data_IF_749814172110
#
_entry.id   IF_749814172110
#
_cell.length_a   1.000
_cell.length_b   1.000
_cell.length_c   1.000
_cell.angle_alpha   90.00
_cell.angle_beta   90.00
_cell.angle_gamma   90.00
#
_symmetry.space_group_name_H-M   'P 1'
#
loop_
_entity.id
_entity.type
_entity.pdbx_description
1 polymer ?
#
# COMPACT_ATOMS: atom_id res chain seq x y z
N UNK A 1 -74.32 -4.97 -36.99
CA UNK A 1 -74.29 -4.94 -35.75
C UNK A 1 -72.68 -5.05 -35.66
N UNK A 2 -72.01 -4.27 -34.99
CA UNK A 2 -70.60 -4.05 -34.78
C UNK A 2 -70.14 -4.40 -33.06
N UNK A 3 -69.85 -5.40 -32.84
CA UNK A 3 -69.57 -6.22 -31.44
C UNK A 3 -67.53 -5.72 -31.46
N UNK A 4 -67.85 -5.09 -30.29
CA UNK A 4 -66.58 -4.12 -30.24
C UNK A 4 -66.41 -5.38 -28.63
N UNK A 5 -65.01 -5.85 -29.15
CA UNK A 5 -64.14 -6.77 -28.00
C UNK A 5 -63.37 -5.94 -27.31
N UNK A 6 -63.85 -5.68 -25.75
CA UNK A 6 -62.90 -4.70 -24.67
C UNK A 6 -61.95 -5.84 -24.34
N UNK A 7 -60.32 -5.96 -24.50
CA UNK A 7 -59.46 -6.63 -23.89
C UNK A 7 -59.17 -5.95 -22.51
N UNK A 8 -59.17 -6.36 -21.82
CA UNK A 8 -58.58 -5.92 -20.42
C UNK A 8 -57.26 -6.22 -20.55
N UNK A 9 -56.21 -5.48 -20.57
CA UNK A 9 -54.65 -5.56 -19.81
C UNK A 9 -54.47 -5.62 -18.46
N UNK A 10 -54.13 -6.84 -18.00
CA UNK A 10 -53.61 -7.26 -16.42
C UNK A 10 -52.02 -6.79 -16.41
N UNK A 11 -52.35 -5.84 -15.92
CA UNK A 11 -50.92 -5.13 -15.11
C UNK A 11 -49.86 -5.87 -14.21
N UNK A 12 -49.22 -6.74 -14.85
CA UNK A 12 -48.45 -7.56 -13.96
C UNK A 12 -47.87 -6.22 -12.68
N UNK A 13 -47.83 -6.74 -11.24
CA UNK A 13 -46.98 -5.78 -10.70
C UNK A 13 -45.85 -5.83 -10.13
N UNK A 14 -45.07 -4.31 -11.29
CA UNK A 14 -44.04 -4.20 -11.10
C UNK A 14 -42.88 -4.80 -9.87
N UNK A 15 -42.20 -6.12 -9.50
CA UNK A 15 -41.23 -6.35 -8.50
C UNK A 15 -40.55 -5.28 -8.31
N UNK A 16 -40.29 -4.39 -7.30
CA UNK A 16 -39.08 -3.35 -6.63
C UNK A 16 -37.88 -4.64 -6.90
N UNK A 17 -37.14 -3.91 -7.28
CA UNK A 17 -35.22 -4.32 -7.02
C UNK A 17 -35.21 -4.88 -5.90
N UNK A 18 -35.42 -6.23 -5.08
CA UNK A 18 -34.88 -6.61 -4.08
C UNK A 18 -33.41 -6.20 -3.67
N UNK A 19 -33.27 -4.91 -3.38
CA UNK A 19 -31.69 -4.46 -2.46
C UNK A 19 -30.68 -6.11 -2.39
N UNK A 20 -30.01 -5.97 -2.77
CA UNK A 20 -29.30 -7.12 -2.52
C UNK A 20 -28.47 -7.05 -1.13
N UNK A 21 -27.84 -7.90 -1.07
CA UNK A 21 -27.66 -7.67 0.65
C UNK A 21 -26.53 -6.70 0.71
N UNK A 22 -26.37 -6.04 1.54
CA UNK A 22 -25.45 -4.77 1.36
C UNK A 22 -23.87 -5.39 1.96
N UNK A 23 -23.28 -5.17 0.93
CA UNK A 23 -21.64 -5.53 0.69
C UNK A 23 -21.05 -4.73 1.52
N UNK A 24 -20.49 -5.37 2.65
CA UNK A 24 -19.43 -4.49 3.26
C UNK A 24 -17.75 -5.17 2.66
N UNK A 25 -17.23 -3.57 2.71
CA UNK A 25 -15.85 -3.55 1.67
C UNK A 25 -15.00 -3.25 3.35
N UNK A 26 -13.94 -4.08 3.10
CA UNK A 26 -12.93 -3.62 4.13
C UNK A 26 -11.51 -3.43 3.46
N UNK A 27 -10.52 -2.32 3.96
CA UNK A 27 -9.38 -2.15 3.64
C UNK A 27 -8.70 -1.93 3.92
N UNK A 28 -6.91 -2.77 4.20
CA UNK A 28 -6.12 -3.13 4.45
C UNK A 28 -4.71 -2.51 4.11
N UNK A 29 -3.59 -2.21 4.88
CA UNK A 29 -2.23 -1.77 4.61
C UNK A 29 -1.75 -2.82 5.11
N UNK A 30 -0.49 -3.45 4.21
CA UNK A 30 0.82 -4.10 5.03
C UNK A 30 2.17 -3.38 4.29
N UNK A 31 2.93 -3.07 5.79
CA UNK A 31 3.84 -2.03 5.38
C UNK A 31 5.14 -3.07 5.27
N UNK A 32 6.20 -2.91 4.03
CA UNK A 32 7.19 -3.76 4.08
C UNK A 32 8.23 -2.36 4.30
N UNK A 33 9.96 -3.03 4.89
CA UNK A 33 11.06 -2.69 5.35
C UNK A 33 11.74 -3.40 4.64
N UNK A 34 12.64 -3.53 3.56
CA UNK A 34 13.85 -4.00 3.25
C UNK A 34 15.28 -3.47 3.49
N UNK A 35 16.55 -4.01 3.65
CA UNK A 35 17.85 -4.08 3.66
C UNK A 35 18.49 -5.55 3.36
N UNK A 36 20.16 -4.88 2.81
CA UNK A 36 20.91 -6.38 2.89
C UNK A 36 21.66 -6.34 3.65
N UNK A 37 21.62 -7.70 4.35
CA UNK A 37 22.89 -7.97 5.37
C UNK A 37 24.67 -8.19 4.83
N UNK A 38 25.06 -7.68 4.86
CA UNK A 38 25.72 -6.75 5.56
C UNK A 38 24.56 -5.29 5.33
N UNK A 39 24.49 -4.38 5.76
CA UNK A 39 23.81 -3.19 5.47
C UNK A 39 24.23 -2.38 4.75
N UNK A 40 23.59 -2.15 3.37
CA UNK A 40 24.18 -1.21 2.43
C UNK A 40 22.86 -0.20 2.03
N UNK A 41 23.13 1.06 2.64
CA UNK A 41 22.12 2.23 1.85
C UNK A 41 21.37 2.40 0.58
N UNK A 42 22.22 1.52 -0.43
CA UNK A 42 22.09 1.29 -1.72
C UNK A 42 20.61 0.10 -2.10
N UNK A 43 20.70 -1.08 -1.12
CA UNK A 43 19.89 -2.23 -0.40
C UNK A 43 18.83 -1.58 0.22
N UNK A 44 18.39 -0.64 0.22
CA UNK A 44 17.20 -0.04 1.28
C UNK A 44 16.00 -0.26 0.60
N UNK A 45 15.22 -0.69 1.34
CA UNK A 45 13.37 -0.06 0.10
C UNK A 45 12.69 -0.08 1.81
N UNK A 46 11.58 0.47 1.17
CA UNK A 46 9.98 1.07 1.97
C UNK A 46 9.12 0.34 1.01
N UNK A 47 8.09 0.22 1.56
CA UNK A 47 6.94 -0.30 0.22
C UNK A 47 5.61 -0.85 1.15
N UNK A 48 4.68 -0.54 0.47
CA UNK A 48 3.88 -1.47 0.74
C UNK A 48 2.42 -1.68 -0.28
N UNK A 49 1.63 -2.94 0.56
CA UNK A 49 0.71 -3.15 -0.46
C UNK A 49 -1.33 -3.04 0.27
N UNK A 50 -1.56 -2.63 -0.37
CA UNK A 50 -3.27 -2.36 -0.05
C UNK A 50 -4.07 -3.05 -0.70
N UNK A 51 -4.76 -3.72 0.13
CA UNK A 51 -6.00 -4.58 0.08
C UNK A 51 -7.52 -4.07 0.47
N UNK A 52 -8.41 -4.48 -0.76
CA UNK A 52 -9.38 -4.60 -0.54
C UNK A 52 -10.30 -5.85 -0.50
N UNK A 53 -11.23 -5.62 0.17
CA UNK A 53 -12.04 -7.13 0.50
C UNK A 53 -13.16 -6.78 0.50
N UNK A 54 -14.21 -7.86 0.20
CA UNK A 54 -15.94 -7.91 0.36
C UNK A 54 -16.23 -8.83 1.36
N UNK A 55 -17.08 -8.32 2.31
CA UNK A 55 -17.44 -9.70 3.37
C UNK A 55 -18.71 -10.14 2.78
N UNK A 56 -18.65 -11.31 2.45
CA UNK A 56 -20.00 -11.91 2.04
C UNK A 56 -20.55 -12.48 2.99
N UNK A 57 -22.14 -13.56 3.23
CA UNK A 57 -21.95 -14.41 4.02
C UNK A 57 -21.28 -15.73 4.14
N UNK A 58 -20.53 -16.04 2.73
CA UNK A 58 -19.88 -16.91 2.96
C UNK A 58 -18.06 -16.18 3.53
N UNK A 59 -17.97 -15.56 4.20
CA UNK A 59 -16.92 -15.30 4.32
C UNK A 59 -15.87 -13.87 4.24
N UNK A 60 -14.80 -13.52 4.09
CA UNK A 60 -14.20 -11.82 3.74
C UNK A 60 -13.55 -12.81 2.40
N UNK A 61 -13.32 -12.05 1.30
CA UNK A 61 -12.55 -12.51 -0.01
C UNK A 61 -11.95 -11.21 -0.15
N UNK A 62 -10.47 -11.67 -0.42
CA UNK A 62 -9.77 -10.22 -1.59
C UNK A 62 -10.89 -10.43 -2.68
N UNK A 63 -10.52 -8.50 -3.18
CA UNK A 63 -11.39 -8.31 -4.24
C UNK A 63 -10.33 -7.55 -4.96
N UNK A 64 -9.23 -6.76 -4.62
CA UNK A 64 -8.27 -6.29 -4.91
C UNK A 64 -6.94 -5.80 -4.54
N UNK A 65 -5.66 -6.04 -4.70
CA UNK A 65 -4.50 -5.81 -4.26
C UNK A 65 -3.53 -4.63 -5.08
N UNK A 66 -3.67 -3.49 -4.55
CA UNK A 66 -2.57 -2.75 -5.12
C UNK A 66 -1.17 -2.71 -4.25
N UNK A 67 0.29 -2.09 -4.98
CA UNK A 67 1.32 -2.45 -4.28
C UNK A 67 1.82 -0.70 -4.59
N UNK A 68 2.32 -0.04 -3.63
CA UNK A 68 3.53 1.03 -4.15
C UNK A 68 4.88 0.99 -3.74
N UNK A 69 5.24 0.47 -4.54
CA UNK A 69 6.69 0.17 -4.32
C UNK A 69 8.02 0.92 -5.34
N UNK A 70 7.86 1.87 -4.99
CA UNK A 70 8.53 3.37 -5.58
C UNK A 70 10.03 3.39 -6.02
N UNK A 71 10.51 2.78 -6.85
CA UNK A 71 12.03 2.92 -7.49
C UNK A 71 12.46 3.70 -8.38
N UNK A 72 13.94 3.71 -8.33
CA UNK A 72 14.49 4.30 -9.73
C UNK A 72 14.04 2.93 -10.65
N UNK A 73 13.89 4.04 -12.04
CA UNK A 73 13.73 2.71 -13.25
C UNK A 73 15.09 1.91 -13.43
N UNK A 74 16.07 2.44 -13.02
CA UNK A 74 17.79 1.83 -13.18
C UNK A 74 17.27 0.50 -11.74
N UNK A 75 16.89 0.48 -11.17
CA UNK A 75 16.58 -0.47 -9.94
C UNK A 75 17.72 0.15 -9.11
N UNK A 76 18.56 0.68 -9.11
CA UNK A 76 20.06 0.87 -8.47
C UNK A 76 19.69 1.99 -7.81
N UNK A 77 19.76 2.58 -6.61
CA UNK A 77 19.09 3.36 -5.54
C UNK A 77 20.77 4.14 -5.00
N UNK A 78 20.28 5.56 -5.51
CA UNK A 78 21.61 6.41 -5.24
C UNK A 78 21.47 7.52 -4.48
N UNK A 79 22.12 6.78 -3.35
CA UNK A 79 21.62 8.27 -1.97
C UNK A 79 21.55 9.28 -2.09
N UNK A 80 23.47 9.81 -2.91
CA UNK A 80 23.79 11.61 -2.97
C UNK A 80 23.47 12.01 -4.06
N UNK A 81 22.82 10.83 -5.22
CA UNK A 81 21.60 11.71 -5.80
C UNK A 81 21.43 13.16 -6.15
N UNK A 82 22.23 13.86 -7.08
CA UNK A 82 21.62 15.34 -6.90
C UNK A 82 20.05 15.54 -7.49
N UNK A 83 20.47 14.88 -8.79
CA UNK A 83 19.70 15.09 -10.11
C UNK A 83 18.58 13.57 -9.67
N UNK A 84 17.25 14.01 -10.17
CA UNK A 84 16.16 13.07 -10.25
C UNK A 84 16.21 12.05 -11.45
N UNK A 85 16.04 10.55 -10.98
CA UNK A 85 15.89 9.81 -12.75
C UNK A 85 14.58 9.68 -12.49
N UNK A 86 13.97 8.82 -14.04
CA UNK A 86 12.80 8.52 -13.83
C UNK A 86 12.53 7.16 -13.00
N UNK A 87 11.36 6.85 -12.34
CA UNK A 87 10.70 6.25 -11.50
C UNK A 87 9.95 5.21 -11.56
N UNK A 88 9.63 4.27 -11.40
CA UNK A 88 9.30 3.30 -11.78
C UNK A 88 8.25 2.28 -10.29
N UNK A 89 7.06 1.74 -10.56
CA UNK A 89 6.33 1.30 -9.20
C UNK A 89 6.35 0.13 -9.65
N UNK A 90 6.91 -0.94 -9.14
CA UNK A 90 7.03 -1.93 -8.86
C UNK A 90 5.80 -2.91 -7.83
N UNK A 91 5.38 -3.85 -8.81
CA UNK A 91 4.53 -5.11 -8.15
C UNK A 91 5.31 -5.52 -7.13
N UNK A 92 4.76 -6.26 -6.03
CA UNK A 92 4.93 -6.60 -4.70
C UNK A 92 6.21 -7.96 -5.28
N UNK A 93 5.73 -8.49 -6.49
CA UNK A 93 6.29 -9.53 -7.11
C UNK A 93 7.38 -9.44 -7.20
N UNK A 94 7.74 -8.68 -8.21
CA UNK A 94 8.69 -7.62 -8.76
C UNK A 94 9.88 -7.00 -7.85
N UNK A 95 8.95 -6.88 -6.42
CA UNK A 95 9.95 -5.68 -5.29
C UNK A 95 10.81 -7.32 -4.64
N UNK A 96 9.98 -7.88 -4.48
CA UNK A 96 10.48 -9.75 -4.22
C UNK A 96 11.83 -10.07 -4.28
N UNK A 97 11.93 -9.92 -5.50
CA UNK A 97 12.95 -10.15 -6.68
C UNK A 97 13.87 -9.21 -6.66
N UNK A 98 13.28 -8.16 -6.83
CA UNK A 98 14.87 -7.26 -6.53
C UNK A 98 15.67 -7.17 -5.44
N UNK A 99 14.87 -7.71 -4.14
CA UNK A 99 15.23 -8.03 -2.98
C UNK A 99 16.10 -9.20 -2.90
N UNK A 100 15.55 -10.18 -3.60
CA UNK A 100 15.98 -10.98 -3.51
C UNK A 100 17.87 -11.54 -4.20
N UNK A 101 17.91 -10.88 -5.25
CA UNK A 101 19.18 -10.24 -6.21
C UNK A 101 19.83 -9.85 -5.41
N UNK A 102 20.10 -9.66 -3.98
CA UNK A 102 21.17 -9.55 -3.23
C UNK A 102 20.98 -10.04 -1.89
N UNK A 103 19.97 -10.95 -1.66
CA UNK A 103 19.63 -11.88 -0.64
C UNK A 103 19.33 -10.88 0.60
N UNK A 104 18.67 -10.04 0.53
CA UNK A 104 17.71 -8.73 1.32
C UNK A 104 17.18 -9.42 1.93
N UNK A 105 16.93 -9.27 3.41
CA UNK A 105 15.99 -9.64 4.55
C UNK A 105 14.63 -8.55 4.54
N UNK A 106 13.74 -9.06 4.75
CA UNK A 106 12.31 -8.27 4.82
C UNK A 106 11.63 -8.23 6.34
N UNK A 107 11.40 -7.46 6.75
CA UNK A 107 10.44 -6.77 8.15
C UNK A 107 9.27 -6.35 7.40
N UNK A 108 8.21 -7.22 8.01
CA UNK A 108 6.64 -6.63 7.97
C UNK A 108 6.11 -6.00 8.87
N UNK A 109 4.97 -5.02 8.44
CA UNK A 109 4.44 -4.64 9.58
C UNK A 109 2.69 -4.62 9.19
N UNK A 110 1.89 -5.09 10.28
CA UNK A 110 0.10 -5.04 9.98
C UNK A 110 0.19 -6.98 9.73
N UNK A 111 -0.81 -6.99 9.22
CA UNK A 111 -2.12 -5.98 7.98
C UNK A 111 -2.63 -5.78 8.82
N UNK A 112 -2.92 -4.60 8.71
CA UNK A 112 -3.29 -3.21 9.31
C UNK A 112 -4.70 -3.03 8.38
N UNK A 113 -6.28 -2.76 9.89
CA UNK A 113 -7.08 -2.03 8.76
C UNK A 113 -6.83 -0.65 8.52
N UNK A 114 -7.46 0.08 7.38
CA UNK A 114 -7.46 1.23 7.34
C UNK A 114 -8.87 1.87 6.87
N UNK A 115 -9.48 3.27 6.80
CA UNK A 115 -10.55 3.57 6.35
C UNK A 115 -10.20 3.75 4.56
N UNK A 116 -12.03 3.62 3.95
CA UNK A 116 -12.02 3.93 2.93
C UNK A 116 -11.02 4.89 2.14
N UNK A 117 -11.33 6.43 2.73
CA UNK A 117 -11.03 7.54 2.00
C UNK A 117 -9.43 7.10 1.88
N UNK A 118 -8.67 6.77 3.27
CA UNK A 118 -6.97 6.35 2.60
C UNK A 118 -7.08 5.55 1.77
N UNK A 119 -7.77 4.26 1.62
CA UNK A 119 -7.28 3.10 0.59
C UNK A 119 -7.57 4.03 -0.83
N UNK A 120 -8.64 4.93 -1.02
CA UNK A 120 -8.30 6.04 -1.87
C UNK A 120 -7.71 7.04 -2.42
N UNK A 121 -6.95 7.33 -1.78
CA UNK A 121 -5.82 8.05 -1.76
C UNK A 121 -4.60 7.78 -1.81
N UNK A 122 -4.35 6.21 -1.43
CA UNK A 122 -3.11 5.65 -1.94
C UNK A 122 -3.08 5.51 -3.63
N UNK A 123 -4.81 4.77 -4.24
CA UNK A 123 -4.85 4.60 -5.40
C UNK A 123 -4.60 5.45 -5.78
N UNK A 124 -5.00 6.81 -5.85
CA UNK A 124 -4.81 7.83 -6.24
C UNK A 124 -3.23 7.98 -6.59
N UNK A 125 -3.16 8.07 -5.43
CA UNK A 125 -1.21 8.33 -5.04
C UNK A 125 -0.20 7.20 -6.26
N UNK A 126 -0.86 5.79 -6.28
CA UNK A 126 -0.31 4.99 -7.27
C UNK A 126 -0.33 5.43 -8.65
N UNK A 127 -1.78 5.80 -8.96
CA UNK A 127 -1.87 6.72 -10.47
C UNK A 127 -1.34 7.55 -10.93
N UNK A 128 -0.86 9.12 -9.79
CA UNK A 128 0.18 9.30 -10.03
C UNK A 128 1.59 8.81 -10.34
N UNK A 129 1.72 8.27 -9.46
CA UNK A 129 3.39 8.10 -9.45
C UNK A 129 3.21 7.24 -11.13
N UNK A 130 2.62 6.23 -11.32
CA UNK A 130 2.38 5.67 -12.76
C UNK A 130 2.02 6.66 -14.01
N UNK A 131 1.77 7.73 -13.67
CA UNK A 131 1.42 8.51 -15.02
C UNK A 131 2.67 8.63 -16.06
N UNK A 132 3.91 8.89 -15.15
CA UNK A 132 4.96 9.11 -15.46
C UNK A 132 5.81 10.85 -14.96
N UNK A 133 4.62 11.23 -14.51
CA UNK A 133 5.32 12.82 -14.13
C UNK A 133 5.77 13.07 -12.96
N UNK A 134 6.16 11.76 -12.33
CA UNK A 134 6.90 11.85 -10.98
C UNK A 134 8.53 11.41 -11.12
N UNK A 135 8.92 11.75 -10.99
CA UNK A 135 10.81 11.32 -10.90
C UNK A 135 10.82 10.94 -9.48
N UNK A 136 12.05 9.94 -9.48
CA UNK A 136 12.49 8.99 -8.48
C UNK A 136 13.66 10.03 -7.82
N UNK A 137 14.23 10.15 -6.99
CA UNK A 137 15.22 10.71 -6.22
C UNK A 137 15.37 10.34 -4.93
N UNK A 138 16.52 9.76 -4.03
CA UNK A 138 16.47 8.66 -2.57
C UNK A 138 16.36 10.13 -1.73
N UNK A 139 17.05 11.01 -2.07
CA UNK A 139 16.59 12.05 -1.21
C UNK A 139 15.05 12.47 -0.97
N UNK A 140 14.07 12.40 -2.02
CA UNK A 140 12.88 12.72 -2.16
C UNK A 140 12.68 14.24 -2.23
N UNK A 141 11.77 14.68 -2.33
CA UNK A 141 11.09 16.20 -3.07
C UNK A 141 12.09 17.08 -1.39
N UNK A 142 12.37 17.75 -1.34
CA UNK A 142 12.89 19.23 -0.58
C UNK A 142 11.78 19.96 -0.60
N UNK A 143 10.91 20.24 -1.94
CA UNK A 143 9.68 21.00 -2.39
C UNK A 143 8.23 20.30 -1.96
N UNK A 144 7.41 21.05 -1.35
CA UNK A 144 5.68 19.75 -1.61
C UNK A 144 5.38 20.00 -2.58
N UNK A 145 5.50 21.09 -3.46
CA UNK A 145 5.02 20.74 -5.10
C UNK A 145 6.12 20.18 -6.21
N UNK A 146 7.17 19.99 -5.98
CA UNK A 146 8.35 18.95 -6.85
C UNK A 146 7.63 17.46 -7.02
N UNK A 147 7.32 17.21 -8.54
CA UNK A 147 7.06 16.23 -8.95
C UNK A 147 8.62 15.19 -8.81
N UNK A 148 8.80 14.83 -7.43
CA UNK A 148 10.08 14.05 -7.12
C UNK A 148 8.94 13.40 -5.58
N UNK A 149 9.77 12.10 -5.78
CA UNK A 149 9.25 11.29 -4.37
C UNK A 149 10.49 10.07 -4.17
N UNK A 150 10.66 8.97 -3.00
CA UNK A 150 11.29 8.38 -2.92
C UNK A 150 10.25 7.35 -2.32
N UNK A 151 10.92 5.95 -2.12
CA UNK A 151 10.03 4.98 -1.50
C UNK A 151 9.28 5.60 -0.68
N UNK A 152 9.64 6.00 0.73
CA UNK A 152 9.36 6.30 1.97
C UNK A 152 8.03 7.46 1.49
N UNK A 153 8.19 8.88 0.39
CA UNK A 153 7.29 9.70 0.50
C UNK A 153 6.00 9.27 -0.69
N UNK A 154 6.54 8.19 -1.32
CA UNK A 154 5.33 7.54 -1.99
C UNK A 154 4.08 7.34 -1.65
N UNK A 155 3.41 6.77 -0.70
CA UNK A 155 2.87 6.67 0.18
C UNK A 155 2.46 7.73 1.14
N UNK A 156 3.58 8.17 1.72
CA UNK A 156 3.39 8.97 3.09
C UNK A 156 2.61 10.51 2.53
N UNK A 157 2.70 10.64 1.40
CA UNK A 157 2.16 12.13 1.23
C UNK A 157 0.76 11.79 0.84
N UNK A 158 0.10 10.85 0.72
CA UNK A 158 -1.27 10.20 0.53
C UNK A 158 -1.93 10.61 2.14
N UNK A 159 -1.28 10.86 3.36
CA UNK A 159 -1.67 11.01 4.66
C UNK A 159 -1.44 12.88 4.71
N UNK A 160 -2.85 13.19 4.86
CA UNK A 160 -2.30 14.60 5.40
C UNK A 160 -1.81 14.80 6.54
N UNK A 161 -1.79 13.86 7.49
CA UNK A 161 -1.28 13.95 9.01
C UNK A 161 0.11 13.61 8.82
N UNK A 162 0.40 12.54 7.95
CA UNK A 162 1.82 12.25 7.99
C UNK A 162 2.51 13.36 6.93
N UNK A 163 1.84 13.50 5.63
CA UNK A 163 2.67 14.06 4.42
C UNK A 163 3.19 15.15 5.33
N UNK A 164 2.34 15.99 6.02
CA UNK A 164 2.47 17.77 6.55
C UNK A 164 4.09 17.38 7.25
N UNK A 165 4.56 17.00 7.85
CA UNK A 165 5.51 16.08 9.02
C UNK A 165 7.01 15.56 7.70
N UNK A 166 6.55 14.64 6.63
CA UNK A 166 7.24 13.79 6.24
C UNK A 166 8.38 14.79 4.52
N UNK A 167 8.59 15.92 4.75
CA UNK A 167 9.05 16.56 4.57
C UNK A 167 10.90 16.46 4.69
N UNK A 168 11.01 15.91 5.68
CA UNK A 168 12.17 15.38 6.21
C UNK A 168 12.12 13.91 5.73
N UNK A 169 13.62 13.81 5.12
CA UNK A 169 13.99 12.46 4.97
C UNK A 169 13.95 11.55 6.60
N UNK A 170 13.50 10.47 6.56
CA UNK A 170 13.82 9.66 7.44
C UNK A 170 15.19 9.48 8.14
N UNK A 171 15.30 9.39 9.48
CA UNK A 171 16.67 9.84 9.88
C UNK A 171 17.24 8.30 9.73
N UNK A 172 16.65 7.14 9.47
CA UNK A 172 16.73 5.62 9.09
C UNK A 172 16.23 5.41 7.95
N UNK A 173 17.12 4.64 7.18
CA UNK A 173 16.42 4.22 5.76
C UNK A 173 16.16 2.44 6.38
N UNK A 174 15.75 1.74 5.20
CA UNK A 174 15.19 0.24 5.21
C UNK A 174 14.28 -0.04 6.44
N UNK A 175 14.66 -1.06 7.21
CA UNK A 175 13.36 -1.89 8.17
C UNK A 175 13.39 -0.41 9.26
N UNK A 176 14.51 0.44 9.59
CA UNK A 176 13.72 1.21 10.65
C UNK A 176 13.54 2.08 10.59
N UNK A 177 13.52 2.63 9.31
CA UNK A 177 12.62 3.74 8.57
C UNK A 177 11.17 3.65 8.49
N UNK A 178 10.89 2.28 8.14
CA UNK A 178 9.40 1.57 7.37
C UNK A 178 8.82 1.43 9.25
N UNK A 179 9.77 0.84 10.29
CA UNK A 179 9.24 1.09 11.75
C UNK A 179 8.93 2.11 12.00
N UNK A 180 9.66 3.27 12.06
CA UNK A 180 9.66 4.16 12.64
C UNK A 180 8.19 4.98 11.74
N UNK A 181 8.08 5.18 10.83
CA UNK A 181 6.86 5.10 9.45
C UNK A 181 5.69 4.40 10.38
N UNK A 182 5.32 3.27 10.29
CA UNK A 182 4.20 2.28 10.82
C UNK A 182 4.24 2.99 12.37
N UNK A 183 5.08 3.42 13.03
CA UNK A 183 4.25 3.91 14.49
C UNK A 183 3.80 5.34 14.13
N UNK A 184 4.26 6.14 13.35
CA UNK A 184 3.61 7.04 12.77
C UNK A 184 2.17 7.59 12.25
N UNK A 185 2.03 6.25 11.64
CA UNK A 185 0.83 5.90 11.12
C UNK A 185 0.00 5.74 11.95
N UNK A 186 0.07 4.47 13.05
CA UNK A 186 -0.24 4.12 14.34
C UNK A 186 -0.82 5.11 15.18
N UNK A 187 0.27 6.26 15.68
CA UNK A 187 0.08 7.02 16.55
C UNK A 187 -0.95 8.36 15.37
N UNK A 188 -1.02 8.20 14.96
CA UNK A 188 -1.90 9.81 13.65
C UNK A 188 -3.27 8.68 13.60
N UNK A 189 -3.83 7.40 14.08
CA UNK A 189 -5.25 6.89 13.71
C UNK A 189 -5.33 6.42 11.93
N UNK A 190 -4.01 6.40 11.42
CA UNK A 190 -4.14 6.05 10.68
C UNK A 190 -4.27 4.38 9.85
N UNK A 191 -3.56 3.99 10.86
CA UNK A 191 -3.43 2.43 10.69
C UNK A 191 -4.48 1.89 12.25
N UNK A 192 -5.45 0.92 12.01
CA UNK A 192 -6.19 0.68 13.24
C UNK A 192 -5.69 -1.02 13.44
N UNK A 193 -4.90 -0.32 14.78
CA UNK A 193 -4.43 -1.78 15.46
C UNK A 193 -5.84 -1.99 16.89
N UNK A 194 -6.47 -2.60 16.35
CA UNK A 194 -7.94 -3.31 17.17
C UNK A 194 -7.89 -4.56 17.96
N UNK A 195 -6.81 -5.28 18.04
CA UNK A 195 -5.93 -6.25 18.74
C UNK A 195 -6.60 -7.83 17.71
N UNK A 196 -7.32 -7.19 16.68
CA UNK A 196 -7.21 -8.17 15.43
C UNK A 196 -6.13 -8.53 14.77
N UNK A 197 -6.17 -10.01 14.52
CA UNK A 197 -5.43 -10.25 13.37
C UNK A 197 -5.44 -10.72 12.45
N UNK A 198 -5.29 -9.95 11.32
CA UNK A 198 -5.36 -10.09 9.41
C UNK A 198 -4.41 -11.16 9.10
N UNK A 199 -3.94 -12.19 9.70
CA UNK A 199 -3.02 -12.62 9.40
C UNK A 199 -3.35 -13.52 7.63
N UNK A 200 -4.72 -14.18 8.08
CA UNK A 200 -5.11 -14.87 6.26
C UNK A 200 -4.78 -13.83 5.56
N UNK A 201 -4.57 -12.75 5.01
CA UNK A 201 -4.40 -11.27 4.45
C UNK A 201 -2.82 -11.72 3.42
N UNK A 202 -1.63 -12.35 4.83
CA UNK A 202 -0.96 -12.24 4.22
C UNK A 202 -0.47 -13.21 3.00
N UNK A 203 -0.88 -14.83 3.02
CA UNK A 203 -0.81 -15.77 1.90
C UNK A 203 -2.24 -15.53 0.75
N UNK A 204 -3.36 -14.83 0.90
CA UNK A 204 -4.10 -14.36 0.31
C UNK A 204 -3.60 -13.16 -1.39
N UNK A 205 -2.64 -12.46 -0.54
CA UNK A 205 -1.89 -11.67 -1.24
C UNK A 205 -0.28 -12.31 -1.92
N UNK A 206 -0.04 -13.09 -1.26
CA UNK A 206 1.40 -13.57 -1.42
C UNK A 206 2.32 -12.75 -0.97
N UNK A 207 1.57 -11.95 -0.12
CA UNK A 207 2.88 -11.32 1.09
C UNK A 207 4.01 -12.25 1.71
N UNK A 208 3.61 -13.85 1.84
CA UNK A 208 4.84 -14.60 2.36
C UNK A 208 5.44 -14.95 1.05
N UNK A 209 5.48 -14.74 -0.29
CA UNK A 209 6.45 -15.39 -1.04
C UNK A 209 7.31 -15.60 -1.18
N UNK A 210 8.26 -13.93 -0.15
CA UNK A 210 9.21 -13.94 0.45
C UNK A 210 9.62 -13.99 2.04
N UNK A 211 10.73 -15.04 1.85
CA UNK A 211 10.55 -14.50 3.76
C UNK A 211 10.80 -13.57 4.50
N UNK A 212 9.95 -13.11 5.50
CA UNK A 212 9.65 -11.85 6.04
C UNK A 212 9.85 -12.47 7.63
N UNK A 213 9.82 -11.29 8.20
CA UNK A 213 9.78 -11.17 9.90
C UNK A 213 8.55 -10.26 10.47
N UNK A 214 7.91 -10.37 10.89
CA UNK A 214 6.60 -9.89 11.58
C UNK A 214 7.30 -8.97 12.83
N UNK A 215 7.00 -7.66 12.51
CA UNK A 215 7.65 -6.59 13.45
C UNK A 215 6.43 -5.43 14.09
N UNK A 216 6.72 -5.41 15.39
CA UNK A 216 5.87 -4.18 16.35
C UNK A 216 6.21 -2.90 15.53
N UNK A 217 5.46 -2.20 15.47
CA UNK A 217 5.73 -0.48 14.94
C UNK A 217 6.90 0.09 16.20
N UNK A 218 7.79 0.98 15.71
CA UNK A 218 8.72 1.53 16.57
C UNK A 218 9.52 0.71 17.04
N UNK A 219 9.87 -0.24 16.23
CA UNK A 219 10.70 -1.64 16.77
C UNK A 219 11.78 -1.42 16.40
N UNK A 220 12.85 -1.01 17.16
CA UNK A 220 14.78 -1.03 16.39
C UNK A 220 14.81 -2.56 16.02
N UNK A 221 15.63 -1.78 14.78
CA UNK A 221 15.98 -3.83 14.23
C UNK A 221 17.76 -3.23 14.22
N UNK A 222 18.19 -4.49 14.64
CA UNK A 222 19.84 -4.47 14.37
C UNK A 222 20.03 -4.26 12.96
N UNK A 223 21.54 -3.65 12.36
CA UNK A 223 21.59 -3.37 11.18
C UNK A 223 22.30 -4.79 10.50
N UNK A 224 23.07 -5.44 11.63
CA UNK A 224 23.51 -6.75 11.27
C UNK A 224 23.26 -7.82 12.23
N UNK A 225 22.26 -9.34 12.16
CA UNK A 225 22.34 -9.97 12.54
C UNK A 225 23.58 -10.39 13.69
N UNK A 226 23.64 -11.13 14.32
CA UNK A 226 24.23 -11.16 15.65
C UNK A 226 24.64 -12.78 15.84
#
# INVERSE_FOLDING_TARGET
MNTILLTLGLLAPSQAPVAGPCQVERYYMILFGAQSEPFRIRQTHTFATFVRTEVNPGGERVVAVDTVSWMPATLRIRPFAVFPEPGVNLTLNQTFDWIASFNGRVSMWGPYEIDADRYSRFIARKGELESGEFQYRAVGAIRRDDKISNCGQSFARSSPIVGRRFLQPTPSPGENGTSDLARRYLRAGALQDNGATHEWLVPAVQANAYPSTSRRPGERIPFFRR
#
